data_IF_330112305016
#
_entry.id   IF_330112305016
#
_cell.length_a   1.000
_cell.length_b   1.000
_cell.length_c   1.000
_cell.angle_alpha   90.00
_cell.angle_beta   90.00
_cell.angle_gamma   90.00
#
_symmetry.space_group_name_H-M   'P 1'
#
loop_
_entity.id
_entity.type
_entity.pdbx_description
1 polymer ?
#
# COMPACT_ATOMS: atom_id res chain seq x y z
N UNK A 1 -3.16 -9.12 -33.74
CA UNK A 1 -2.19 -9.55 -33.42
C UNK A 1 -2.29 -8.38 -32.17
N UNK A 2 -1.93 -9.10 -30.89
CA UNK A 2 -2.55 -8.61 -29.52
C UNK A 2 -1.03 -8.58 -29.11
N UNK A 3 -0.45 -7.35 -28.90
CA UNK A 3 0.53 -6.96 -27.97
C UNK A 3 -0.08 -6.41 -26.70
N UNK A 4 0.04 -6.97 -25.37
CA UNK A 4 -0.59 -6.48 -24.09
C UNK A 4 0.89 -6.12 -23.43
N UNK A 5 1.15 -5.21 -22.99
CA UNK A 5 2.25 -4.13 -22.32
C UNK A 5 1.72 -3.63 -21.01
N UNK A 6 2.36 -4.34 -20.38
CA UNK A 6 1.82 -3.62 -18.41
C UNK A 6 2.30 -2.48 -18.54
N UNK A 7 1.28 -1.71 -18.01
CA UNK A 7 1.94 -0.50 -17.18
C UNK A 7 1.23 0.16 -16.04
N UNK A 8 2.72 0.35 -15.52
CA UNK A 8 2.49 0.25 -13.95
C UNK A 8 1.64 1.67 -13.54
N UNK A 9 0.31 1.54 -13.08
CA UNK A 9 -0.40 2.17 -12.50
C UNK A 9 0.16 3.20 -11.05
N UNK A 10 0.93 4.37 -11.72
CA UNK A 10 1.49 5.48 -10.92
C UNK A 10 -0.24 5.96 -10.91
N UNK A 11 -0.23 5.80 -9.43
CA UNK A 11 -1.78 6.56 -8.95
C UNK A 11 -1.07 7.75 -8.49
N UNK A 12 -1.36 8.96 -9.75
CA UNK A 12 -1.73 10.14 -9.89
C UNK A 12 -2.87 10.81 -9.47
N UNK A 13 -3.13 10.66 -8.09
CA UNK A 13 -4.02 11.59 -7.62
C UNK A 13 -4.03 12.80 -7.83
N UNK A 14 -4.23 13.12 -9.02
CA UNK A 14 -4.60 14.64 -9.42
C UNK A 14 -6.47 14.62 -9.30
N UNK A 15 -6.68 14.62 -7.77
CA UNK A 15 -7.75 15.39 -7.08
C UNK A 15 -7.51 16.86 -7.51
N UNK A 16 -8.79 17.12 -8.47
CA UNK A 16 -9.69 18.00 -9.17
C UNK A 16 -10.75 17.69 -8.11
N UNK A 17 -10.57 17.94 -6.73
CA UNK A 17 -11.81 18.07 -5.75
C UNK A 17 -12.00 19.52 -5.77
N UNK A 18 -13.12 20.11 -6.12
CA UNK A 18 -13.43 21.81 -5.61
C UNK A 18 -13.73 21.78 -3.98
N UNK A 19 -12.53 21.70 -3.38
CA UNK A 19 -12.51 22.02 -1.73
C UNK A 19 -13.21 23.56 -1.93
N UNK A 20 -14.31 24.55 -1.76
CA UNK A 20 -14.31 25.09 -1.59
C UNK A 20 -14.17 25.41 0.10
N UNK A 21 -12.58 25.63 -0.24
CA UNK A 21 -11.90 26.19 1.04
C UNK A 21 -12.35 27.57 1.30
N UNK A 22 -13.39 28.14 2.34
CA UNK A 22 -13.70 29.63 2.51
C UNK A 22 -12.58 30.36 2.60
N UNK A 23 -11.76 30.83 1.73
CA UNK A 23 -10.29 31.76 1.90
C UNK A 23 -11.29 32.96 2.25
N UNK A 24 -11.41 33.08 3.74
CA UNK A 24 -11.89 34.63 4.43
C UNK A 24 -10.60 35.20 3.66
N UNK A 25 -10.96 36.19 2.39
CA UNK A 25 -10.14 36.84 2.13
C UNK A 25 -9.97 38.49 2.90
N UNK A 26 -8.84 38.37 3.91
CA UNK A 26 -8.30 39.37 3.94
C UNK A 26 -7.10 39.94 3.90
N UNK A 27 -6.71 40.91 2.93
CA UNK A 27 -5.87 41.83 2.37
C UNK A 27 -4.97 41.66 3.33
N UNK A 28 -3.66 40.97 3.21
CA UNK A 28 -2.33 41.63 3.78
C UNK A 28 -1.15 41.13 2.46
N UNK A 29 -0.44 41.34 2.06
CA UNK A 29 0.90 40.61 0.80
C UNK A 29 1.60 39.70 2.29
N UNK A 30 1.30 38.45 2.54
CA UNK A 30 1.85 37.96 3.11
C UNK A 30 1.93 36.64 3.23
N UNK A 31 2.85 35.99 2.14
CA UNK A 31 3.33 34.73 1.92
C UNK A 31 3.04 34.13 3.20
N UNK A 32 1.99 32.45 3.07
CA UNK A 32 2.28 31.92 4.02
C UNK A 32 3.06 32.11 4.95
N UNK A 33 3.39 31.75 5.86
CA UNK A 33 4.75 31.91 6.91
C UNK A 33 4.94 30.21 7.33
N UNK A 34 6.21 30.03 7.26
CA UNK A 34 6.53 28.69 7.30
C UNK A 34 5.94 27.65 8.42
N UNK A 35 5.72 28.16 9.77
CA UNK A 35 5.27 27.93 10.26
C UNK A 35 3.96 27.47 10.21
N UNK A 36 2.86 28.30 9.43
CA UNK A 36 1.17 28.13 9.22
C UNK A 36 1.38 26.91 7.88
N UNK A 37 2.44 26.68 6.91
CA UNK A 37 2.52 25.44 5.58
C UNK A 37 3.08 24.52 6.73
N UNK A 38 3.58 24.23 7.27
CA UNK A 38 4.15 23.26 8.06
C UNK A 38 2.98 22.71 9.09
N UNK A 39 2.20 23.79 9.71
CA UNK A 39 0.67 23.01 10.13
C UNK A 39 -0.01 22.31 9.27
N UNK A 40 0.26 23.45 7.88
CA UNK A 40 -1.01 22.68 6.93
C UNK A 40 -0.79 20.81 6.14
N UNK A 41 0.51 21.02 6.38
CA UNK A 41 1.38 19.92 5.82
C UNK A 41 1.27 18.57 6.50
N UNK A 42 1.41 18.81 8.20
CA UNK A 42 1.09 18.09 9.18
C UNK A 42 -0.21 17.90 9.20
N UNK A 43 -1.13 18.22 9.43
CA UNK A 43 -2.57 18.19 9.17
C UNK A 43 -3.13 17.43 8.16
N UNK A 44 -2.31 17.47 6.59
CA UNK A 44 -2.83 16.78 5.54
C UNK A 44 -2.16 15.44 5.80
N UNK A 45 -1.10 15.33 6.14
CA UNK A 45 -0.56 14.04 6.22
C UNK A 45 -1.36 13.24 7.67
N UNK A 46 -2.14 14.05 8.44
CA UNK A 46 -2.59 12.90 9.70
C UNK A 46 -3.84 12.85 9.26
N UNK A 47 -4.90 13.69 8.05
CA UNK A 47 -5.90 13.29 7.55
C UNK A 47 -5.54 12.39 6.27
N UNK A 48 -4.82 12.10 5.52
CA UNK A 48 -4.49 10.80 4.62
C UNK A 48 -4.02 9.96 5.37
N UNK A 49 -3.41 9.58 6.45
CA UNK A 49 -2.66 8.55 7.51
C UNK A 49 -3.79 8.01 8.62
N UNK A 50 -4.88 8.73 8.57
CA UNK A 50 -5.98 8.40 9.21
C UNK A 50 -6.82 7.61 8.31
N UNK A 51 -7.21 8.17 6.96
CA UNK A 51 -8.17 7.56 6.21
C UNK A 51 -7.42 6.41 4.93
N UNK A 52 -6.09 5.99 5.20
CA UNK A 52 -5.48 4.99 4.67
C UNK A 52 -5.30 4.14 5.82
N UNK A 53 -5.03 3.89 7.21
CA UNK A 53 -5.35 3.01 8.12
C UNK A 53 -6.67 2.78 8.10
N UNK A 54 -7.87 3.10 7.98
CA UNK A 54 -9.07 2.17 7.51
C UNK A 54 -9.34 1.52 6.48
N UNK A 55 -8.13 1.67 5.80
CA UNK A 55 -8.63 0.03 4.66
C UNK A 55 -7.78 -0.41 4.29
N UNK A 56 -8.39 -1.77 4.62
CA UNK A 56 -7.51 -2.74 4.45
C UNK A 56 -6.71 -3.06 3.17
N UNK A 57 -5.91 -3.86 2.91
CA UNK A 57 -4.73 -4.18 3.80
C UNK A 57 -3.77 -3.32 3.95
N UNK A 58 -3.43 -3.37 5.35
CA UNK A 58 -2.37 -2.55 5.83
C UNK A 58 -1.06 -3.28 5.64
N UNK A 59 -0.07 -2.71 5.12
CA UNK A 59 0.88 -2.64 4.44
C UNK A 59 2.32 -2.39 5.31
N UNK A 60 2.83 -3.18 6.23
CA UNK A 60 4.13 -2.87 6.98
C UNK A 60 5.41 -2.95 5.77
N UNK A 61 5.65 -1.68 5.68
CA UNK A 61 7.09 -1.73 4.70
C UNK A 61 8.47 -1.69 5.38
N UNK A 62 8.33 -1.98 6.67
CA UNK A 62 9.41 -2.12 7.86
C UNK A 62 10.16 -3.29 7.91
N UNK A 63 8.91 -4.52 8.48
CA UNK A 63 9.40 -5.29 8.62
C UNK A 63 9.04 -6.48 7.32
N UNK A 64 8.63 -6.48 6.24
CA UNK A 64 8.57 -7.29 5.51
C UNK A 64 9.04 -6.24 4.06
N UNK A 65 9.65 -7.32 3.25
CA UNK A 65 10.24 -6.73 1.70
C UNK A 65 8.95 -6.22 0.80
N UNK A 66 9.73 -5.55 0.15
CA UNK A 66 8.60 -5.01 -0.91
C UNK A 66 8.28 -5.70 -1.84
N UNK A 67 9.14 -6.81 -2.27
CA UNK A 67 8.96 -7.36 -3.47
C UNK A 67 8.17 -8.58 -2.74
N UNK A 68 7.85 -8.97 -1.77
CA UNK A 68 7.06 -9.76 -1.27
C UNK A 68 6.08 -8.94 -1.00
N UNK A 69 5.68 -8.16 -0.64
CA UNK A 69 4.09 -7.21 -0.58
C UNK A 69 4.02 -7.10 -1.78
N UNK A 70 4.25 -6.25 -3.13
CA UNK A 70 3.85 -6.70 -3.88
C UNK A 70 3.56 -8.25 -4.71
N UNK A 71 4.11 -8.98 -4.43
CA UNK A 71 3.55 -10.73 -4.80
C UNK A 71 2.44 -10.60 -3.77
N UNK A 72 2.62 -10.66 -2.81
CA UNK A 72 1.04 -11.24 -1.69
C UNK A 72 -0.10 -10.20 -2.14
N UNK A 73 0.01 -8.70 -2.54
CA UNK A 73 -0.65 -7.97 -3.15
C UNK A 73 -1.31 -8.78 -4.92
N UNK A 74 -0.40 -8.69 -5.59
CA UNK A 74 -0.68 -8.89 -6.71
C UNK A 74 -1.86 -10.83 -6.75
N UNK A 75 -0.90 -11.37 -5.50
CA UNK A 75 -1.86 -13.17 -5.35
C UNK A 75 -3.61 -12.86 -4.79
N UNK A 76 -4.06 -11.28 -4.01
CA UNK A 76 -4.85 -11.01 -3.18
C UNK A 76 -6.14 -10.51 -4.50
N UNK A 77 -5.30 -10.10 -5.42
CA UNK A 77 -6.07 -9.63 -6.34
C UNK A 77 -6.44 -10.18 -7.66
N UNK A 78 -5.33 -11.30 -8.26
CA UNK A 78 -5.56 -12.13 -9.52
C UNK A 78 -6.57 -13.35 -8.88
N UNK A 79 -6.02 -14.16 -7.44
CA UNK A 79 -6.40 -15.18 -7.38
C UNK A 79 -8.04 -15.07 -7.04
N UNK A 80 -8.82 -15.77 -7.82
CA UNK A 80 -10.00 -15.85 -7.80
C UNK A 80 -10.88 -17.20 -7.21
N UNK A 81 -11.82 -17.02 -6.09
CA UNK A 81 -12.41 -18.13 -5.66
C UNK A 81 -13.85 -18.33 -5.66
N UNK A 82 -14.04 -19.43 -5.36
CA UNK A 82 -15.83 -19.51 -5.20
C UNK A 82 -16.08 -20.29 -3.73
N UNK A 83 -16.18 -19.48 -2.87
CA UNK A 83 -16.61 -19.97 -1.26
C UNK A 83 -18.08 -20.33 -0.90
N UNK A 84 -18.26 -20.84 -0.20
CA UNK A 84 -20.09 -21.33 0.47
C UNK A 84 -20.04 -21.61 1.53
N UNK A 85 -19.42 -21.01 2.92
CA UNK A 85 -19.39 -20.96 3.91
C UNK A 85 -20.75 -20.60 4.52
N UNK A 86 -21.34 -22.09 5.50
CA UNK A 86 -22.91 -22.33 5.76
C UNK A 86 -22.62 -22.12 7.69
N UNK A 87 -22.46 -21.33 8.47
CA UNK A 87 -22.63 -21.96 9.40
C UNK A 87 -20.59 -21.96 10.07
N UNK A 88 -19.61 -21.55 9.45
CA UNK A 88 -18.52 -22.46 9.36
C UNK A 88 -17.94 -20.83 10.41
N UNK A 89 -16.96 -21.45 11.52
CA UNK A 89 -15.93 -21.19 12.41
C UNK A 89 -15.34 -19.97 11.59
N UNK A 90 -15.02 -18.76 12.32
CA UNK A 90 -14.29 -17.92 11.63
C UNK A 90 -12.77 -19.02 11.31
N UNK A 91 -12.09 -19.81 12.39
CA UNK A 91 -10.74 -20.16 12.04
C UNK A 91 -10.88 -21.11 11.08
N UNK A 92 -11.68 -22.20 10.40
CA UNK A 92 -11.83 -22.68 9.76
C UNK A 92 -12.12 -22.36 8.09
N UNK A 93 -12.57 -20.91 8.31
CA UNK A 93 -12.45 -20.18 7.00
C UNK A 93 -11.04 -19.49 6.66
N UNK A 94 -10.48 -19.34 7.66
CA UNK A 94 -9.15 -18.99 7.23
C UNK A 94 -8.30 -20.12 7.21
N UNK A 95 -7.97 -21.35 7.49
CA UNK A 95 -8.10 -22.75 7.21
C UNK A 95 -8.12 -23.17 5.83
N UNK A 96 -9.15 -22.87 5.56
CA UNK A 96 -9.97 -22.84 4.08
C UNK A 96 -8.54 -22.19 3.08
N UNK A 97 -9.10 -21.15 3.75
CA UNK A 97 -8.44 -19.70 2.77
C UNK A 97 -6.89 -20.24 2.61
N UNK A 98 -6.00 -20.79 3.47
CA UNK A 98 -4.87 -20.97 3.92
C UNK A 98 -4.80 -22.27 2.39
N UNK A 99 -5.03 -23.19 2.36
CA UNK A 99 -5.09 -24.26 2.00
C UNK A 99 -5.74 -23.81 0.28
N UNK A 100 -6.85 -23.27 0.24
CA UNK A 100 -7.11 -23.00 -1.20
C UNK A 100 -5.92 -22.15 -1.82
N UNK A 101 -5.58 -21.16 -1.46
CA UNK A 101 -4.40 -19.86 -1.70
C UNK A 101 -2.95 -20.48 -1.62
N UNK A 102 -2.66 -21.58 -1.02
CA UNK A 102 -1.72 -21.94 -0.38
C UNK A 102 -0.60 -20.41 0.02
N UNK A 103 -1.24 -19.35 -0.04
CA UNK A 103 -0.37 -18.35 0.98
C UNK A 103 -0.18 -18.80 2.80
N UNK A 104 0.97 -18.22 3.08
CA UNK A 104 1.36 -18.02 4.18
C UNK A 104 0.23 -17.04 5.33
N UNK A 105 -0.63 -17.65 6.05
CA UNK A 105 -1.67 -17.06 6.66
C UNK A 105 -1.24 -17.21 7.98
N UNK A 106 -0.75 -16.55 8.88
CA UNK A 106 -0.95 -16.16 10.02
C UNK A 106 -2.16 -15.75 10.74
N UNK A 107 -2.81 -15.69 11.65
CA UNK A 107 -4.18 -15.76 12.34
C UNK A 107 -3.24 -15.64 13.71
N UNK A 108 -3.18 -14.42 14.35
CA UNK A 108 -3.09 -13.68 15.65
C UNK A 108 -3.83 -14.64 16.60
N UNK A 109 -3.53 -14.83 18.27
CA UNK A 109 -4.24 -15.21 19.11
C UNK A 109 -5.42 -14.25 19.52
N UNK A 110 -4.76 -13.17 20.34
CA UNK A 110 -6.06 -12.50 20.27
C UNK A 110 -7.78 -12.04 19.55
N UNK A 111 -7.10 -12.07 17.79
CA UNK A 111 -8.04 -12.01 16.93
C UNK A 111 -8.68 -13.48 17.07
N UNK A 112 -8.17 -14.87 17.30
CA UNK A 112 -8.76 -15.81 17.77
C UNK A 112 -9.68 -16.50 18.69
N UNK A 113 -9.60 -15.12 19.98
CA UNK A 113 -9.85 -14.99 20.92
C UNK A 113 -11.48 -14.03 21.01
N UNK A 114 -11.63 -12.97 19.99
CA UNK A 114 -12.56 -12.24 19.84
C UNK A 114 -13.26 -12.88 18.93
N UNK A 115 -12.98 -14.19 17.97
CA UNK A 115 -13.98 -14.60 16.85
C UNK A 115 -14.52 -16.35 17.16
N UNK A 116 -13.91 -16.30 18.22
CA UNK A 116 -14.04 -17.75 18.65
C UNK A 116 -15.46 -18.27 18.80
N UNK A 117 -16.43 -17.91 18.83
CA UNK A 117 -17.97 -17.89 18.87
C UNK A 117 -19.26 -17.27 17.46
N UNK A 118 -17.87 -16.54 16.87
CA UNK A 118 -18.64 -15.95 15.38
C UNK A 118 -18.66 -17.18 14.21
N UNK A 119 -20.03 -17.27 14.28
CA UNK A 119 -19.89 -18.22 12.71
C UNK A 119 -20.63 -17.29 11.16
N UNK A 120 -19.90 -17.33 10.40
CA UNK A 120 -19.51 -17.09 9.20
C UNK A 120 -20.66 -17.41 8.05
N UNK A 121 -21.65 -16.44 7.55
CA UNK A 121 -22.26 -17.38 6.74
C UNK A 121 -22.08 -16.55 5.45
N UNK A 122 -21.41 -16.98 4.09
CA UNK A 122 -20.83 -16.10 2.85
C UNK A 122 -20.71 -16.95 1.95
N UNK A 123 -21.75 -16.64 0.83
CA UNK A 123 -21.97 -17.42 -0.32
C UNK A 123 -21.21 -16.54 -1.55
N UNK A 124 -20.06 -16.60 -2.06
CA UNK A 124 -19.67 -15.96 -3.40
C UNK A 124 -19.05 -16.69 -4.17
N UNK A 125 -19.36 -16.12 -5.24
CA UNK A 125 -18.47 -17.24 -6.75
C UNK A 125 -18.18 -16.47 -7.70
N UNK A 126 -16.79 -16.69 -8.03
CA UNK A 126 -15.27 -16.26 -8.80
C UNK A 126 -15.24 -14.73 -8.83
N UNK A 127 -14.76 -14.78 -7.31
CA UNK A 127 -14.72 -13.41 -6.19
C UNK A 127 -13.18 -13.29 -5.98
N UNK A 128 -12.59 -11.99 -6.34
CA UNK A 128 -10.64 -11.88 -6.24
C UNK A 128 -10.92 -12.19 -4.65
N UNK A 129 -9.82 -12.95 -4.48
CA UNK A 129 -9.73 -13.26 -2.54
C UNK A 129 -9.40 -11.77 -1.57
N UNK A 130 -9.25 -10.60 -2.54
CA UNK A 130 -8.97 -9.37 -1.52
C UNK A 130 -10.30 -9.07 -1.22
N UNK A 131 -11.80 -9.26 -1.95
CA UNK A 131 -12.79 -9.04 -2.11
C UNK A 131 -13.29 -9.98 -0.79
N UNK A 132 -12.95 -11.57 -0.95
CA UNK A 132 -13.55 -12.29 0.28
C UNK A 132 -12.86 -11.94 1.50
N UNK A 133 -11.48 -11.57 1.50
CA UNK A 133 -10.96 -11.12 2.74
C UNK A 133 -11.82 -9.24 3.23
N UNK A 134 -12.06 -8.61 2.47
CA UNK A 134 -12.83 -7.62 2.85
C UNK A 134 -14.06 -7.50 3.40
N UNK A 135 -14.86 -8.93 3.12
CA UNK A 135 -16.27 -9.10 3.06
C UNK A 135 -15.85 -10.18 4.97
N UNK A 136 -14.76 -11.09 4.84
CA UNK A 136 -14.95 -11.48 6.10
C UNK A 136 -14.36 -10.55 7.02
N UNK A 137 -13.63 -9.52 6.78
CA UNK A 137 -13.43 -8.59 7.82
C UNK A 137 -15.15 -7.75 8.41
N UNK A 138 -16.03 -7.57 7.49
CA UNK A 138 -16.61 -6.98 7.59
C UNK A 138 -17.86 -7.30 8.95
N UNK A 139 -17.88 -8.73 9.27
CA UNK A 139 -18.28 -9.83 10.01
C UNK A 139 -17.63 -9.15 11.63
N UNK A 140 -16.55 -8.24 11.57
CA UNK A 140 -16.31 -8.09 13.14
C UNK A 140 -14.91 -6.98 12.74
N UNK A 141 -15.55 -5.19 12.99
CA UNK A 141 -15.11 -3.85 13.24
C UNK A 141 -13.45 -4.30 13.77
N UNK A 142 -13.14 -4.88 14.84
CA UNK A 142 -11.80 -4.74 15.70
C UNK A 142 -10.73 -5.83 15.21
N UNK A 143 -11.46 -6.20 13.94
CA UNK A 143 -10.42 -7.04 13.23
C UNK A 143 -9.61 -6.66 11.51
N UNK A 144 -8.61 -6.73 11.66
CA UNK A 144 -8.08 -6.44 10.26
C UNK A 144 -7.01 -7.43 9.92
N UNK A 145 -7.17 -7.01 8.51
CA UNK A 145 -5.32 -7.90 8.05
C UNK A 145 -4.77 -7.40 7.50
N UNK A 146 -3.07 -7.61 7.12
CA UNK A 146 -2.38 -6.77 6.20
C UNK A 146 -0.98 -7.78 5.95
N UNK A 147 0.06 -7.44 5.20
CA UNK A 147 1.32 -8.21 5.32
C UNK A 147 2.32 -7.86 6.45
N UNK A 148 2.62 -8.07 7.16
CA UNK A 148 3.97 -8.30 8.06
C UNK A 148 4.47 -9.32 8.75
N UNK A 149 5.79 -8.96 8.64
CA UNK A 149 6.67 -10.30 8.84
C UNK A 149 6.81 -11.27 7.52
N UNK A 150 6.63 -10.89 6.48
CA UNK A 150 6.68 -11.72 4.83
C UNK A 150 5.57 -12.86 5.17
N UNK A 151 4.44 -12.64 6.06
CA UNK A 151 2.82 -13.49 6.12
C UNK A 151 1.77 -12.13 6.06
N UNK A 152 1.16 -12.77 5.31
CA UNK A 152 -1.08 -11.87 5.14
C UNK A 152 -1.00 -12.29 7.08
N UNK A 153 -0.66 -11.67 7.97
CA UNK A 153 -1.17 -11.30 9.02
C UNK A 153 -2.49 -10.72 9.40
N UNK A 154 -3.40 -11.45 10.06
CA UNK A 154 -4.77 -11.55 10.62
C UNK A 154 -4.80 -10.80 11.74
N UNK A 155 -5.13 -9.97 12.44
CA UNK A 155 -5.04 -9.63 13.78
C UNK A 155 -5.80 -8.55 13.95
N UNK A 156 -5.88 -7.83 15.41
CA UNK A 156 -6.74 -6.75 15.79
C UNK A 156 -6.41 -5.51 15.14
N UNK A 157 -7.01 -4.50 15.09
CA UNK A 157 -7.05 -2.84 14.31
C UNK A 157 -5.43 -2.16 15.22
N UNK A 158 -5.32 -2.93 16.52
CA UNK A 158 -4.16 -2.44 17.49
C UNK A 158 -3.06 -2.92 17.20
N UNK A 159 -2.85 -4.03 16.66
CA UNK A 159 -2.31 -4.50 15.96
C UNK A 159 -0.98 -4.46 15.47
N UNK A 160 -2.09 -3.99 13.91
CA UNK A 160 -1.54 -4.03 12.89
C UNK A 160 -1.04 -2.65 12.23
N UNK A 161 -2.36 -1.44 12.98
CA UNK A 161 -1.62 0.13 12.35
C UNK A 161 -0.37 0.15 13.09
N UNK A 162 1.34 -0.31 12.10
CA UNK A 162 2.05 0.53 13.13
C UNK A 162 1.80 1.86 13.01
N UNK A 163 2.38 2.47 13.86
CA UNK A 163 2.42 3.73 14.08
C UNK A 163 3.13 4.72 13.15
N UNK A 164 4.55 3.62 12.08
CA UNK A 164 4.89 4.67 11.51
C UNK A 164 4.37 4.22 9.69
N UNK A 165 3.81 4.76 9.46
CA UNK A 165 3.35 5.22 8.14
C UNK A 165 4.75 6.18 7.10
N UNK A 166 5.12 5.07 5.66
CA UNK A 166 6.38 5.77 5.21
C UNK A 166 5.72 7.08 4.55
N UNK A 167 5.74 7.81 4.66
CA UNK A 167 5.75 8.82 4.22
C UNK A 167 6.93 9.29 3.43
N UNK A 168 6.81 9.09 1.67
CA UNK A 168 7.94 9.42 1.08
C UNK A 168 8.19 11.09 0.86
N UNK A 169 8.96 11.67 0.94
CA UNK A 169 8.67 13.77 0.77
C UNK A 169 9.86 13.15 -0.67
N UNK A 170 8.95 13.96 -1.70
CA UNK A 170 9.68 14.55 -2.91
C UNK A 170 10.18 15.87 -3.18
N UNK A 171 11.24 16.32 -3.45
CA UNK A 171 11.52 17.94 -3.60
C UNK A 171 11.00 17.94 -5.36
N UNK A 172 10.12 18.91 -5.19
CA UNK A 172 9.67 19.07 -6.94
C UNK A 172 10.73 19.69 -7.82
N UNK A 173 12.13 20.05 -6.92
CA UNK A 173 13.48 20.33 -7.60
C UNK A 173 14.12 19.71 -7.99
N UNK A 174 14.09 18.53 -7.36
CA UNK A 174 14.66 17.08 -7.62
C UNK A 174 13.71 16.69 -9.08
N UNK A 175 12.36 16.75 -9.27
CA UNK A 175 11.77 16.13 -10.17
C UNK A 175 12.00 17.29 -11.14
N UNK A 176 12.12 18.35 -11.87
CA UNK A 176 12.14 19.03 -12.54
C UNK A 176 13.83 19.14 -13.11
N UNK A 177 14.77 18.99 -11.85
CA UNK A 177 16.11 19.23 -12.21
C UNK A 177 16.64 18.45 -13.27
N UNK A 178 17.23 19.26 -14.22
CA UNK A 178 18.11 18.60 -15.49
C UNK A 178 19.50 18.83 -15.27
N UNK A 179 19.78 17.62 -15.42
CA UNK A 179 21.70 17.70 -15.52
C UNK A 179 22.05 18.35 -16.63
N UNK A 180 23.01 19.69 -16.14
CA UNK A 180 23.65 20.48 -17.32
C UNK A 180 24.45 19.30 -18.35
N UNK A 181 24.30 19.71 -19.50
CA UNK A 181 25.47 19.11 -20.53
C UNK A 181 26.94 19.37 -19.93
N UNK A 182 27.99 18.49 -19.36
CA UNK A 182 28.62 18.69 -18.85
C UNK A 182 29.62 18.19 -20.34
N UNK A 183 30.77 19.64 -20.59
CA UNK A 183 31.58 19.12 -21.77
C UNK A 183 32.24 18.36 -21.57
N UNK A 184 32.31 16.78 -22.27
CA UNK A 184 33.73 15.88 -21.88
C UNK A 184 35.11 16.27 -22.22
N UNK A 185 35.47 15.97 -21.27
CA UNK A 185 37.38 16.23 -21.61
C UNK A 185 37.83 15.70 -22.81
N UNK A 186 38.56 16.08 -23.74
CA UNK A 186 39.13 15.34 -24.85
C UNK A 186 40.30 14.09 -24.16
N UNK A 187 39.67 13.60 -23.79
CA UNK A 187 40.71 11.89 -23.26
C UNK A 187 40.98 11.39 -24.87
N UNK A 188 41.79 12.29 -25.39
CA UNK A 188 42.33 11.54 -26.70
C UNK A 188 43.30 10.09 -25.91
N UNK A 189 42.94 8.45 -26.40
CA UNK A 189 43.36 7.40 -25.88
C UNK A 189 44.64 7.61 -27.08
N UNK A 190 46.24 7.85 -26.62
CA UNK A 190 47.05 7.60 -27.64
C UNK A 190 46.55 6.17 -28.17
N UNK A 191 46.92 6.15 -30.06
CA UNK A 191 46.74 4.26 -30.25
C UNK A 191 48.10 4.25 -30.38
N UNK A 192 48.02 3.01 -29.98
CA UNK A 192 49.37 2.47 -29.71
C UNK A 192 50.37 2.91 -30.31
N UNK A 193 51.46 3.13 -30.15
CA UNK A 193 52.94 3.09 -30.86
C UNK A 193 53.26 1.82 -31.97
N UNK A 194 53.19 2.12 -32.73
CA UNK A 194 53.50 1.05 -33.59
C UNK A 194 55.42 0.82 -33.36
N UNK A 195 55.49 0.09 -32.72
CA UNK A 195 56.60 -0.90 -33.07
C UNK A 195 57.95 -0.46 -33.98
N UNK A 196 58.75 0.13 -34.27
CA UNK A 196 60.08 0.23 -35.60
C UNK A 196 60.40 -0.71 -35.85
N UNK A 197 60.78 -1.23 -37.25
CA UNK A 197 61.64 -2.21 -37.21
C UNK A 197 62.62 -2.46 -37.66
#
# INVERSE_FOLDING_TARGET
MRLFLFGGLIVSCVLFFGFSVSLKAQDESGGLTDEEFRELIINLIKQVAEAEASKPPILDYSTSSKDVIKLYCARLETTKITVNFKEVSFSDCVDFLRDVTGMNIFFSKKAQEILQDTKVNLSVKDLPLLNIMNLLITVNENITYGIKYDVLYIGTKEELVSESLPIEFYLIGDIIYRPPDFKAPDIALPTGEQEPK
#
